data_IF_267918237472
#
_entry.id   IF_267918237472
#
_cell.length_a   1.000
_cell.length_b   1.000
_cell.length_c   1.000
_cell.angle_alpha   90.00
_cell.angle_beta   90.00
_cell.angle_gamma   90.00
#
_symmetry.space_group_name_H-M   'P 1'
#
loop_
_entity.id
_entity.type
_entity.pdbx_description
1 polymer ?
#
# COMPACT_ATOMS: atom_id res chain seq x y z
N UNK A 1 -29.15 -65.55 22.78
CA UNK A 1 -28.67 -64.71 21.60
C UNK A 1 -27.92 -63.65 21.81
N UNK A 2 -26.87 -63.75 21.67
CA UNK A 2 -26.16 -61.95 21.69
C UNK A 2 -25.94 -60.99 20.77
N UNK A 3 -26.73 -59.56 20.71
CA UNK A 3 -26.84 -58.89 19.52
C UNK A 3 -24.96 -57.69 19.93
N UNK A 4 -24.75 -57.98 19.03
CA UNK A 4 -23.58 -57.01 19.33
C UNK A 4 -24.17 -55.95 18.50
N UNK A 5 -24.05 -54.77 19.05
CA UNK A 5 -24.31 -53.53 18.53
C UNK A 5 -22.31 -52.76 18.36
N UNK A 6 -22.36 -52.86 16.92
CA UNK A 6 -21.26 -52.12 16.36
C UNK A 6 -21.51 -50.74 16.52
N UNK A 7 -21.05 -50.04 17.32
CA UNK A 7 -21.17 -48.62 17.38
C UNK A 7 -19.89 -47.96 16.60
N UNK A 8 -20.20 -47.90 14.95
CA UNK A 8 -19.28 -47.29 14.39
C UNK A 8 -19.86 -45.62 14.93
N UNK A 9 -18.06 -45.31 15.35
CA UNK A 9 -17.69 -43.89 15.92
C UNK A 9 -17.11 -43.07 14.45
N UNK A 10 -18.40 -42.10 13.60
CA UNK A 10 -17.99 -42.09 12.29
C UNK A 10 -17.14 -40.22 13.48
N UNK A 11 -15.86 -40.42 13.03
CA UNK A 11 -15.59 -39.10 13.64
C UNK A 11 -15.25 -38.55 12.13
N UNK A 12 -16.14 -37.57 12.11
CA UNK A 12 -15.69 -36.14 11.24
C UNK A 12 -15.01 -35.21 11.49
N UNK A 13 -13.69 -35.48 10.47
CA UNK A 13 -12.94 -34.74 10.72
C UNK A 13 -12.44 -33.64 9.91
N UNK A 14 -13.36 -32.15 10.66
CA UNK A 14 -13.48 -31.06 10.46
C UNK A 14 -12.33 -30.25 9.85
N UNK A 15 -11.87 -30.94 8.34
CA UNK A 15 -10.33 -30.52 8.01
C UNK A 15 -10.93 -28.92 8.61
N UNK A 16 -10.07 -28.24 9.11
CA UNK A 16 -9.77 -26.74 9.19
C UNK A 16 -9.13 -26.14 7.97
N UNK A 17 -9.93 -25.46 7.49
CA UNK A 17 -9.32 -25.08 6.01
C UNK A 17 -8.43 -23.87 6.82
N UNK A 18 -7.10 -23.48 6.66
CA UNK A 18 -6.67 -22.05 6.88
C UNK A 18 -7.24 -21.43 6.03
N UNK A 19 -8.21 -20.74 6.81
CA UNK A 19 -7.95 -19.45 6.34
C UNK A 19 -7.28 -18.79 6.17
N UNK A 20 -6.78 -18.47 4.71
CA UNK A 20 -4.84 -17.73 4.68
C UNK A 20 -5.78 -16.08 4.37
N UNK A 21 -4.92 -15.67 5.27
CA UNK A 21 -4.75 -14.11 6.08
C UNK A 21 -4.73 -13.82 4.91
N UNK A 22 -6.16 -13.36 3.78
CA UNK A 22 -5.90 -12.19 2.96
C UNK A 22 -4.93 -11.06 3.13
N UNK A 23 -3.56 -10.78 2.12
CA UNK A 23 -2.60 -9.52 2.82
C UNK A 23 -3.56 -8.40 2.23
N UNK A 24 -3.87 -7.27 3.73
CA UNK A 24 -4.28 -6.39 3.18
C UNK A 24 -3.80 -5.29 2.86
N UNK A 25 -4.41 -5.22 1.39
CA UNK A 25 -3.52 -4.06 0.55
C UNK A 25 -4.71 -2.81 0.09
N UNK A 26 -3.99 -1.49 -0.19
CA UNK A 26 -4.36 -1.16 -0.19
C UNK A 26 -4.91 -0.45 -2.07
N UNK A 27 -5.67 0.27 -2.09
CA UNK A 27 -5.98 -0.14 -3.72
C UNK A 27 -6.17 1.43 -3.89
N UNK A 28 -4.69 1.98 -4.69
CA UNK A 28 -4.99 3.30 -4.72
C UNK A 28 -5.04 4.01 -5.93
N UNK A 29 -5.77 5.32 -6.25
CA UNK A 29 -5.65 5.79 -7.72
C UNK A 29 -4.81 7.44 -7.14
N UNK A 30 -4.17 7.92 -8.35
CA UNK A 30 -3.41 9.15 -8.40
C UNK A 30 -4.40 10.37 -8.79
N UNK A 31 -5.03 10.96 -8.33
CA UNK A 31 -6.09 12.01 -8.74
C UNK A 31 -5.22 12.89 -9.70
N UNK A 32 -4.02 13.90 -8.89
CA UNK A 32 -3.13 14.80 -9.28
C UNK A 32 -1.72 14.77 -8.84
N UNK A 33 -0.88 15.03 -10.11
CA UNK A 33 0.36 15.34 -10.15
C UNK A 33 0.50 17.29 -10.29
N UNK A 34 1.69 17.49 -9.08
CA UNK A 34 2.16 18.78 -8.92
C UNK A 34 4.42 18.36 -9.03
N UNK A 35 5.04 19.32 -9.83
CA UNK A 35 6.34 19.25 -9.87
C UNK A 35 6.95 20.88 -9.32
N UNK A 36 7.89 20.42 -8.63
CA UNK A 36 8.87 21.40 -8.34
C UNK A 36 9.64 21.89 -9.35
N UNK A 37 9.85 22.98 -10.00
CA UNK A 37 10.93 22.86 -11.01
C UNK A 37 12.29 24.04 -10.22
N UNK A 38 12.94 24.21 -11.44
CA UNK A 38 14.48 24.61 -10.87
C UNK A 38 14.75 25.69 -9.95
N UNK A 39 13.28 26.78 -10.17
CA UNK A 39 13.44 27.77 -9.50
C UNK A 39 12.70 27.35 -7.85
N UNK A 40 12.40 26.15 -7.76
CA UNK A 40 11.60 25.51 -6.41
C UNK A 40 9.86 26.00 -6.23
N UNK A 41 9.66 26.31 -7.64
CA UNK A 41 8.23 26.55 -7.98
C UNK A 41 7.36 25.24 -7.92
N UNK A 42 6.26 25.33 -7.50
CA UNK A 42 5.38 24.15 -7.35
C UNK A 42 4.52 24.23 -8.31
N UNK A 43 4.37 24.16 -9.50
CA UNK A 43 3.64 23.62 -10.63
C UNK A 43 2.41 22.26 -10.70
N UNK A 44 0.82 22.31 -11.44
CA UNK A 44 0.28 20.91 -11.87
C UNK A 44 1.09 20.73 -12.90
N UNK A 45 1.47 19.61 -13.08
CA UNK A 45 1.80 18.61 -13.75
C UNK A 45 1.00 18.27 -15.20
N UNK A 46 1.51 18.38 -16.80
CA UNK A 46 0.72 18.64 -17.06
C UNK A 46 0.02 16.63 -17.05
N UNK A 47 -0.81 16.18 -18.24
CA UNK A 47 -1.61 14.43 -17.90
C UNK A 47 -0.44 13.62 -16.98
N UNK A 48 -0.78 13.20 -16.71
CA UNK A 48 1.14 11.84 -16.10
C UNK A 48 1.14 10.71 -17.23
N UNK A 49 2.25 10.79 -17.37
CA UNK A 49 2.80 9.92 -18.26
C UNK A 49 2.35 8.11 -17.95
N UNK A 50 2.12 8.01 -17.02
CA UNK A 50 2.19 6.93 -16.45
C UNK A 50 0.63 6.43 -16.03
N UNK A 51 -0.08 5.12 -15.97
CA UNK A 51 -1.31 4.71 -14.82
C UNK A 51 -1.01 4.79 -13.41
N UNK A 52 -2.60 5.98 -13.23
CA UNK A 52 -2.53 5.90 -12.06
C UNK A 52 -2.55 5.39 -10.99
N UNK A 53 -2.97 3.88 -11.71
CA UNK A 53 -2.80 2.72 -10.32
C UNK A 53 -2.00 2.34 -9.35
N UNK A 54 -2.00 2.81 -7.89
CA UNK A 54 -0.91 2.17 -7.01
C UNK A 54 -1.59 1.61 -5.89
N UNK A 55 -0.50 -0.08 -5.78
CA UNK A 55 -1.20 -0.97 -4.79
C UNK A 55 -0.22 -1.00 -3.55
N UNK A 56 -0.25 -0.78 -2.54
CA UNK A 56 0.29 -1.01 -1.16
C UNK A 56 -0.39 -1.91 -0.07
N UNK A 57 1.23 -2.63 -0.27
CA UNK A 57 0.81 -3.91 1.31
C UNK A 57 1.05 -3.62 2.32
N UNK A 58 -0.02 -3.76 3.31
CA UNK A 58 0.07 -3.17 4.15
C UNK A 58 0.70 -3.69 5.12
N UNK A 59 1.07 -5.31 5.33
CA UNK A 59 1.90 -5.81 5.93
C UNK A 59 3.49 -5.47 5.89
N UNK A 60 3.81 -5.75 4.12
CA UNK A 60 5.11 -5.25 3.82
C UNK A 60 6.03 -4.14 3.93
N UNK A 61 4.97 -3.25 3.30
CA UNK A 61 4.99 -1.69 3.01
C UNK A 61 5.57 -1.97 1.35
N UNK A 62 5.09 -2.64 0.51
CA UNK A 62 5.78 -2.74 -1.10
C UNK A 62 4.68 -2.42 -1.14
N UNK A 63 5.10 -0.98 -2.49
CA UNK A 63 4.24 -0.19 -3.25
C UNK A 63 4.46 -0.54 -4.88
N UNK A 64 3.37 -0.61 -5.41
CA UNK A 64 3.67 -1.29 -7.22
C UNK A 64 2.93 -0.14 -8.02
N UNK A 65 3.69 0.27 -8.83
CA UNK A 65 2.38 0.98 -9.61
C UNK A 65 3.25 1.71 -10.68
N UNK A 66 3.24 2.32 -11.63
CA UNK A 66 4.29 2.94 -12.73
C UNK A 66 4.94 3.86 -12.58
N UNK A 67 4.02 4.64 -11.43
CA UNK A 67 4.40 6.09 -10.63
C UNK A 67 5.79 5.78 -9.94
N UNK A 68 6.19 4.73 -9.09
CA UNK A 68 6.70 3.98 -8.28
C UNK A 68 7.82 2.75 -9.01
N UNK A 69 7.98 2.81 -9.76
CA UNK A 69 8.78 1.72 -10.82
C UNK A 69 10.21 1.66 -10.84
N UNK A 70 10.91 3.01 -9.98
CA UNK A 70 11.99 2.96 -9.55
C UNK A 70 12.60 2.37 -8.15
N UNK A 71 12.00 2.55 -7.33
CA UNK A 71 11.89 1.86 -5.68
C UNK A 71 12.36 -0.12 -5.84
N UNK A 72 13.45 -0.25 -5.77
CA UNK A 72 13.70 -2.02 -5.57
C UNK A 72 13.69 -2.02 -3.67
N UNK A 73 13.45 -1.65 -2.94
CA UNK A 73 13.30 -1.88 -1.80
C UNK A 73 12.23 -1.05 -0.87
N UNK A 74 11.07 -1.61 -0.01
CA UNK A 74 10.49 -0.98 0.91
C UNK A 74 10.52 -1.33 2.44
N UNK A 75 10.25 0.01 3.12
CA UNK A 75 9.75 -0.35 4.47
C UNK A 75 9.24 0.62 5.01
N UNK A 76 8.54 0.11 5.78
CA UNK A 76 6.98 0.51 6.88
C UNK A 76 8.11 1.44 7.99
N UNK A 77 7.59 2.81 8.05
CA UNK A 77 7.89 3.66 8.41
C UNK A 77 7.22 4.11 9.79
N UNK A 78 5.63 3.48 9.37
CA UNK A 78 4.82 3.72 10.44
C UNK A 78 3.25 2.98 9.80
N UNK A 79 2.76 1.86 10.80
CA UNK A 79 1.38 1.47 10.43
C UNK A 79 0.44 2.32 10.73
N UNK A 80 -0.36 2.49 9.69
CA UNK A 80 -1.47 2.86 9.73
C UNK A 80 -2.40 2.26 11.26
N UNK A 81 -3.44 3.56 11.52
CA UNK A 81 -4.09 3.55 12.56
C UNK A 81 -5.72 4.38 12.30
N UNK A 82 -6.50 4.22 13.51
CA UNK A 82 -7.12 5.32 13.76
C UNK A 82 -7.01 6.53 14.08
N UNK A 83 -5.37 6.72 14.58
CA UNK A 83 -5.08 8.19 14.71
C UNK A 83 -3.76 8.58 14.02
N UNK A 84 -3.41 7.30 13.27
CA UNK A 84 -2.04 7.70 12.55
C UNK A 84 -2.08 6.93 11.16
N UNK A 85 -1.49 7.83 10.23
CA UNK A 85 -0.94 7.45 8.64
C UNK A 85 -0.48 6.52 8.87
N UNK A 86 -0.48 5.70 7.54
CA UNK A 86 0.26 4.89 7.37
C UNK A 86 1.31 5.07 6.58
N UNK A 87 2.63 4.81 6.69
CA UNK A 87 3.91 5.48 6.21
C UNK A 87 4.92 4.25 5.55
N UNK A 88 5.06 4.06 4.74
CA UNK A 88 6.08 3.25 3.37
C UNK A 88 6.87 4.26 2.78
N UNK A 89 7.89 3.61 3.04
CA UNK A 89 9.08 4.44 2.31
C UNK A 89 10.21 3.49 1.07
N UNK A 90 10.14 3.83 -0.13
CA UNK A 90 10.73 3.32 -1.14
C UNK A 90 12.00 4.19 -1.20
N UNK A 91 13.09 2.72 -1.71
CA UNK A 91 14.59 2.84 -1.60
C UNK A 91 15.30 2.58 -2.74
N UNK A 92 15.70 3.19 -3.50
CA UNK A 92 17.12 2.66 -4.23
C UNK A 92 18.31 3.21 -3.83
N UNK A 93 18.45 1.29 -3.78
CA UNK A 93 19.54 1.11 -2.95
C UNK A 93 19.24 1.46 -1.63
N UNK A 94 20.36 2.69 -0.69
CA UNK A 94 20.11 3.11 0.38
C UNK A 94 19.59 4.79 0.43
N UNK A 95 19.70 4.63 -1.07
CA UNK A 95 18.68 6.37 -1.00
C UNK A 95 17.64 6.13 -1.25
N UNK A 96 17.00 7.22 -0.26
CA UNK A 96 15.39 7.41 -0.26
C UNK A 96 14.61 8.29 -1.32
N UNK A 97 13.82 7.90 -2.47
CA UNK A 97 13.23 8.03 -3.42
C UNK A 97 11.96 8.57 -3.49
N UNK A 98 11.24 7.58 -2.21
CA UNK A 98 9.49 7.50 -2.12
C UNK A 98 9.07 7.67 -0.90
N UNK A 99 7.73 8.73 -0.29
CA UNK A 99 7.54 8.67 1.24
C UNK A 99 5.97 8.41 0.46
N UNK A 100 5.27 8.06 0.79
CA UNK A 100 3.67 7.07 0.70
C UNK A 100 3.70 7.12 2.34
N UNK A 101 2.31 8.15 2.28
CA UNK A 101 1.66 8.57 3.20
C UNK A 101 0.01 7.99 2.85
N UNK A 102 -0.77 7.10 3.64
CA UNK A 102 -2.14 6.81 3.61
C UNK A 102 -2.72 7.33 4.65
N UNK A 103 -3.89 8.13 5.02
CA UNK A 103 -4.16 8.72 6.07
C UNK A 103 -5.26 7.30 6.55
N UNK A 104 -4.89 6.88 7.27
CA UNK A 104 -5.75 5.76 7.48
C UNK A 104 -6.75 6.23 8.51
N UNK A 105 -6.81 7.12 9.39
CA UNK A 105 -7.29 7.66 10.36
C UNK A 105 -8.51 8.51 9.78
N UNK A 106 -8.29 8.73 8.62
CA UNK A 106 -9.58 9.35 8.03
C UNK A 106 -10.58 8.80 7.91
N UNK A 107 -12.28 9.29 8.49
CA UNK A 107 -13.38 8.54 8.38
C UNK A 107 -13.66 8.36 7.17
N UNK A 108 -14.36 6.85 6.44
CA UNK A 108 -14.88 6.95 5.46
C UNK A 108 -13.89 5.79 4.59
N UNK A 109 -14.82 5.03 3.46
CA UNK A 109 -13.80 4.19 2.52
C UNK A 109 -12.84 5.00 2.16
N UNK A 110 -12.94 6.49 1.86
CA UNK A 110 -11.59 6.47 0.80
C UNK A 110 -10.84 6.99 1.67
N UNK A 111 -9.49 6.82 1.95
CA UNK A 111 -8.29 7.21 2.77
C UNK A 111 -7.47 8.11 1.21
N UNK A 112 -7.01 9.63 1.93
CA UNK A 112 -6.40 10.50 0.87
C UNK A 112 -4.97 9.39 0.88
N UNK A 113 -4.65 9.66 -0.23
CA UNK A 113 -2.75 8.81 -0.08
C UNK A 113 -2.07 10.31 -0.58
N UNK A 114 -0.83 10.33 -0.22
CA UNK A 114 0.16 11.47 -0.49
C UNK A 114 1.14 10.66 -0.84
N UNK A 115 2.23 10.77 -1.81
CA UNK A 115 3.24 10.37 -2.48
C UNK A 115 4.09 11.46 -2.68
N UNK A 116 5.62 11.36 -2.03
CA UNK A 116 6.24 12.43 -2.63
C UNK A 116 7.26 12.03 -3.09
N UNK A 117 8.24 12.22 -4.06
CA UNK A 117 9.06 11.62 -4.89
C UNK A 117 10.50 12.50 -4.93
N UNK A 118 11.15 12.15 -4.18
CA UNK A 118 12.52 12.67 -4.21
C UNK A 118 13.64 12.43 -5.51
N UNK A 119 14.23 13.62 -5.70
CA UNK A 119 15.49 13.30 -6.81
C UNK A 119 17.09 13.76 -6.19
N UNK A 120 17.87 13.46 -7.08
CA UNK A 120 19.60 13.55 -6.70
C UNK A 120 19.97 14.97 -6.45
N UNK A 121 18.87 16.21 -6.88
CA UNK A 121 19.15 17.12 -6.68
C UNK A 121 18.25 18.17 -5.57
N UNK A 122 17.37 17.00 -4.88
CA UNK A 122 16.79 17.68 -3.65
C UNK A 122 15.33 18.33 -4.40
N UNK A 123 15.06 18.55 -5.82
CA UNK A 123 13.86 18.60 -6.54
C UNK A 123 12.78 17.21 -5.97
N UNK A 124 11.37 17.77 -6.15
CA UNK A 124 10.07 16.44 -6.11
C UNK A 124 9.26 16.91 -6.66
N UNK A 125 8.50 15.71 -7.09
CA UNK A 125 7.46 15.59 -7.11
C UNK A 125 6.09 15.32 -6.14
N UNK A 126 5.48 15.69 -6.09
CA UNK A 126 4.10 15.30 -5.21
C UNK A 126 3.15 14.44 -6.03
N UNK A 127 2.38 13.27 -5.65
CA UNK A 127 1.54 12.72 -6.16
C UNK A 127 0.45 13.26 -4.90
N UNK A 128 -1.35 13.57 -5.38
CA UNK A 128 -2.20 12.93 -4.38
C UNK A 128 -3.16 12.07 -5.37
N UNK A 129 -3.61 11.02 -3.94
CA UNK A 129 -5.03 10.32 -4.92
C UNK A 129 -5.61 9.97 -3.66
N UNK A 130 -6.39 8.92 -4.07
CA UNK A 130 -7.34 8.48 -2.80
C UNK A 130 -7.13 6.67 -2.62
N UNK A 131 -7.21 6.18 -2.05
CA UNK A 131 -7.10 4.85 -1.67
C UNK A 131 -8.69 4.19 -0.99
N UNK A 132 -8.67 3.02 -1.11
CA UNK A 132 -10.07 2.13 -0.93
C UNK A 132 -8.78 0.03 -0.09
#
# INVERSE_FOLDING_TARGET
MKLNSAYAAFMAALAACPTGAMAEVYSCEIKEWVRVNDEGLVRPAPSAPFKRQVSIDKETGNAVGDALSVANHWEIAQKGSQEDAFVTLGYVGSRLVYEIAVYEFKIGREKPLIIAVRSHRGLFSAFSGICQ
#
